data_IF_874256048908
#
_entry.id   IF_874256048908
#
_cell.length_a   1.000
_cell.length_b   1.000
_cell.length_c   1.000
_cell.angle_alpha   90.00
_cell.angle_beta   90.00
_cell.angle_gamma   90.00
#
_symmetry.space_group_name_H-M   'P 1'
#
loop_
_entity.id
_entity.type
_entity.pdbx_description
1 polymer ?
#
# COMPACT_ATOMS: atom_id res chain seq x y z
N UNK A 1 11.76 -25.99 -2.02
CA UNK A 1 12.82 -25.24 -2.76
C UNK A 1 11.87 -24.56 -4.05
N UNK A 2 11.94 -23.33 -3.62
CA UNK A 2 11.42 -22.81 -5.52
C UNK A 2 12.83 -22.87 -6.12
N UNK A 3 12.75 -23.44 -7.53
CA UNK A 3 14.33 -23.34 -8.21
C UNK A 3 14.66 -22.32 -9.04
N UNK A 4 15.82 -22.64 -9.33
CA UNK A 4 16.71 -21.23 -9.61
C UNK A 4 15.72 -20.72 -10.56
N UNK A 5 15.96 -19.67 -10.76
CA UNK A 5 15.48 -18.39 -10.93
C UNK A 5 16.29 -17.05 -12.44
N UNK A 6 17.48 -18.48 -13.03
CA UNK A 6 18.31 -18.02 -13.74
C UNK A 6 17.68 -18.55 -15.56
N UNK A 7 17.06 -17.96 -16.11
CA UNK A 7 16.34 -17.97 -17.67
C UNK A 7 17.92 -17.72 -18.49
N UNK A 8 18.23 -18.42 -18.13
CA UNK A 8 20.07 -18.74 -19.83
C UNK A 8 18.92 -18.86 -21.05
N UNK A 9 18.96 -16.96 -21.55
CA UNK A 9 18.87 -16.78 -22.71
C UNK A 9 17.42 -16.05 -22.92
N UNK A 10 17.93 -14.50 -22.67
CA UNK A 10 17.16 -13.22 -23.29
C UNK A 10 16.02 -12.85 -23.65
N UNK A 11 14.87 -13.78 -23.79
CA UNK A 11 13.92 -13.91 -23.91
C UNK A 11 12.04 -14.56 -23.39
N UNK A 12 12.02 -14.32 -22.21
CA UNK A 12 11.47 -14.69 -21.02
C UNK A 12 11.43 -14.10 -19.78
N UNK A 13 11.63 -12.92 -19.48
CA UNK A 13 11.53 -11.89 -18.42
C UNK A 13 10.30 -12.36 -17.67
N UNK A 14 10.82 -13.18 -16.07
CA UNK A 14 9.14 -13.46 -15.67
C UNK A 14 8.93 -12.04 -15.07
N UNK A 15 7.46 -11.76 -15.53
CA UNK A 15 7.12 -10.39 -14.74
C UNK A 15 5.84 -11.55 -13.62
N UNK A 16 6.38 -10.62 -12.33
CA UNK A 16 5.25 -10.93 -11.84
C UNK A 16 4.48 -10.37 -11.48
N UNK A 17 3.01 -11.28 -11.61
CA UNK A 17 1.38 -10.63 -12.13
C UNK A 17 0.80 -11.09 -11.14
N UNK A 18 -0.05 -10.84 -10.47
CA UNK A 18 -0.83 -10.57 -9.16
C UNK A 18 -1.98 -10.30 -9.56
N UNK A 19 -2.81 -11.30 -9.34
CA UNK A 19 -4.08 -11.58 -9.79
C UNK A 19 -5.33 -11.29 -8.92
N UNK A 20 -6.43 -10.78 -8.43
CA UNK A 20 -7.30 -10.62 -7.49
C UNK A 20 -8.35 -11.81 -7.97
N UNK A 21 -8.67 -12.81 -7.21
CA UNK A 21 -9.52 -14.04 -7.35
C UNK A 21 -10.46 -14.25 -6.09
N UNK A 22 -11.15 -14.62 -6.43
CA UNK A 22 -12.11 -15.35 -5.44
C UNK A 22 -13.33 -13.82 -4.64
N UNK A 23 -14.30 -13.74 -5.71
CA UNK A 23 -15.36 -12.78 -5.42
C UNK A 23 -16.50 -13.07 -5.02
N UNK A 24 -16.64 -14.14 -4.47
CA UNK A 24 -17.73 -14.91 -4.48
C UNK A 24 -18.42 -13.68 -2.83
N UNK A 25 -18.04 -13.43 -1.83
CA UNK A 25 -17.86 -12.75 -0.71
C UNK A 25 -17.90 -10.82 -0.89
N UNK A 26 -18.19 -10.36 -2.47
CA UNK A 26 -18.36 -9.07 -2.94
C UNK A 26 -19.38 -8.69 -2.68
N UNK A 27 -19.88 -7.51 -2.29
CA UNK A 27 -21.37 -7.01 -1.83
C UNK A 27 -21.04 -5.62 -2.60
N UNK A 28 -22.35 -4.91 -3.02
CA UNK A 28 -22.53 -3.76 -3.51
C UNK A 28 -22.94 -3.54 -2.11
N UNK A 29 -22.22 -2.11 -1.64
CA UNK A 29 -22.63 -1.15 -0.66
C UNK A 29 -23.22 0.27 -1.36
N UNK A 30 -24.45 0.02 -0.60
CA UNK A 30 -24.74 1.34 -0.88
C UNK A 30 -24.69 2.38 -0.37
N UNK A 31 -24.65 3.29 -0.70
CA UNK A 31 -24.06 4.78 0.03
C UNK A 31 -24.60 5.96 -0.82
N UNK A 32 -24.98 7.01 -0.09
CA UNK A 32 -25.32 8.21 -0.33
C UNK A 32 -24.26 8.97 -2.07
N UNK A 33 -25.10 9.32 -2.93
CA UNK A 33 -24.14 10.22 -4.15
C UNK A 33 -22.61 10.69 -3.21
N UNK A 34 -21.70 10.14 -4.57
CA UNK A 34 -20.76 10.88 -3.70
C UNK A 34 -19.79 10.25 -2.76
N UNK A 35 -20.43 9.26 -2.24
CA UNK A 35 -19.41 8.85 -1.27
C UNK A 35 -19.19 7.10 -2.02
N UNK A 36 -18.10 6.77 -1.15
CA UNK A 36 -17.13 5.19 -1.77
C UNK A 36 -16.79 4.33 -0.94
N UNK A 37 -17.72 3.95 0.48
CA UNK A 37 -17.61 3.36 1.38
C UNK A 37 -16.57 2.15 1.26
N UNK A 38 -17.67 0.92 0.20
CA UNK A 38 -17.06 0.38 -0.03
C UNK A 38 -15.37 0.45 -0.89
N UNK A 39 -14.77 1.32 -1.48
CA UNK A 39 -13.87 1.38 -2.08
C UNK A 39 -12.90 1.65 -1.25
N UNK A 40 -13.30 2.49 0.09
CA UNK A 40 -12.29 3.16 1.42
C UNK A 40 -12.13 2.01 2.24
N UNK A 41 -13.25 1.22 2.32
CA UNK A 41 -12.67 -0.18 2.72
C UNK A 41 -12.23 -0.80 2.01
N UNK A 42 -11.96 -1.44 0.79
CA UNK A 42 -11.17 -2.15 -0.13
C UNK A 42 -9.62 -1.56 0.03
N UNK A 43 -9.45 0.00 0.08
CA UNK A 43 -8.04 0.42 -0.04
C UNK A 43 -7.52 0.07 1.87
N UNK A 44 -8.50 -0.28 2.89
CA UNK A 44 -7.44 -0.19 4.12
C UNK A 44 -7.27 -2.04 3.78
N UNK A 45 -8.10 -2.88 3.53
CA UNK A 45 -8.08 -4.17 3.30
C UNK A 45 -6.61 -4.68 2.15
N UNK A 46 -6.32 -3.49 1.61
CA UNK A 46 -5.05 -4.14 0.74
C UNK A 46 -3.99 -3.06 1.46
N UNK A 47 -4.42 -2.03 1.95
CA UNK A 47 -3.11 -1.42 3.00
C UNK A 47 -2.46 -2.49 4.61
N UNK A 48 -3.39 -3.69 5.08
CA UNK A 48 -3.37 -4.53 5.80
C UNK A 48 -2.42 -5.55 4.89
N UNK A 49 -2.54 -5.88 3.55
CA UNK A 49 -2.07 -6.92 2.83
C UNK A 49 -0.37 -6.34 2.49
N UNK A 50 -0.35 -4.97 2.42
CA UNK A 50 0.91 -4.59 2.37
C UNK A 50 1.74 -4.64 3.49
N UNK A 51 0.78 -4.00 4.56
CA UNK A 51 1.54 -4.10 5.75
C UNK A 51 1.93 -5.62 6.13
N UNK A 52 1.40 -6.79 5.90
CA UNK A 52 1.78 -7.99 6.25
C UNK A 52 2.79 -8.33 5.04
N UNK A 53 2.75 -8.15 4.25
CA UNK A 53 4.11 -8.23 3.37
C UNK A 53 5.30 -7.61 3.76
N UNK A 54 5.12 -6.54 4.25
CA UNK A 54 6.55 -5.71 4.93
C UNK A 54 6.73 -6.66 6.45
N UNK A 55 5.78 -7.12 6.77
CA UNK A 55 6.24 -7.52 8.11
C UNK A 55 6.50 -9.13 8.35
N UNK A 56 6.06 -9.67 6.96
CA UNK A 56 6.12 -11.14 7.06
C UNK A 56 5.03 -11.86 8.11
N UNK A 57 4.30 -11.39 8.33
CA UNK A 57 3.36 -11.86 9.39
C UNK A 57 1.64 -11.28 9.29
N UNK A 58 1.29 -12.47 8.49
CA UNK A 58 -0.43 -12.45 8.10
C UNK A 58 -1.43 -11.98 9.41
N UNK A 59 -0.98 -12.70 10.31
CA UNK A 59 -1.60 -12.95 11.62
C UNK A 59 -1.66 -11.57 12.74
N UNK A 60 -0.63 -10.79 12.11
CA UNK A 60 -0.41 -9.46 13.18
C UNK A 60 -1.89 -8.63 13.17
N UNK A 61 -2.17 -8.48 15.19
CA UNK A 61 -3.33 -7.43 14.48
C UNK A 61 -2.26 -5.98 15.12
N UNK A 62 -2.85 -5.18 13.98
CA UNK A 62 -2.41 -3.57 14.48
C UNK A 62 -2.37 -3.13 15.92
N UNK A 63 -1.40 -2.43 16.47
CA UNK A 63 -1.84 -2.08 18.09
C UNK A 63 -2.89 -0.79 17.52
N UNK A 64 -2.84 -0.41 18.84
CA UNK A 64 -3.78 0.86 18.78
C UNK A 64 -3.57 1.74 18.22
N UNK A 65 -4.54 2.42 17.49
CA UNK A 65 -4.23 3.69 16.37
C UNK A 65 -3.95 4.66 16.82
N UNK A 66 -2.24 4.93 16.24
CA UNK A 66 -1.61 6.10 16.71
C UNK A 66 -1.43 7.44 15.35
N UNK A 67 -1.58 8.51 16.34
CA UNK A 67 -1.21 9.83 15.21
C UNK A 67 -0.37 9.60 14.57
N UNK A 68 0.42 9.97 12.92
CA UNK A 68 1.32 9.89 12.44
C UNK A 68 1.27 11.49 11.83
N UNK A 69 2.27 11.61 11.09
CA UNK A 69 2.63 12.36 9.88
C UNK A 69 3.07 12.18 9.15
N UNK A 70 2.56 12.28 7.44
CA UNK A 70 3.26 11.26 6.04
C UNK A 70 3.27 12.28 5.39
N UNK A 71 4.12 12.08 4.68
CA UNK A 71 4.15 13.05 3.50
C UNK A 71 4.56 11.88 2.01
N UNK A 72 3.67 12.09 1.25
CA UNK A 72 3.36 11.22 -0.08
C UNK A 72 3.20 12.05 -1.28
N UNK A 73 4.67 11.80 -1.91
CA UNK A 73 4.86 12.74 -2.91
C UNK A 73 5.68 13.92 -2.58
N UNK A 74 6.66 14.37 -3.88
CA UNK A 74 6.82 16.16 -3.39
C UNK A 74 6.24 16.80 -2.96
N UNK A 75 4.87 17.43 -4.17
CA UNK A 75 4.41 18.07 -4.69
C UNK A 75 2.96 18.01 -3.20
N UNK A 76 2.30 17.58 -2.45
CA UNK A 76 1.31 17.20 -1.78
C UNK A 76 1.65 17.47 -0.16
N UNK A 77 1.17 18.62 0.30
CA UNK A 77 1.22 18.95 2.16
C UNK A 77 1.31 17.84 2.98
N UNK A 78 1.84 17.59 3.53
CA UNK A 78 2.06 16.61 4.80
C UNK A 78 0.46 16.88 5.20
N UNK A 79 0.18 15.19 5.55
CA UNK A 79 -1.48 15.10 6.35
C UNK A 79 -0.86 14.09 7.28
N UNK A 80 -1.90 14.39 8.51
CA UNK A 80 -2.02 14.17 9.95
C UNK A 80 -2.97 13.55 10.28
N UNK A 81 -2.61 12.18 10.73
CA UNK A 81 -4.30 11.43 11.15
C UNK A 81 -3.66 10.24 11.96
N UNK A 82 -5.02 9.54 12.18
CA UNK A 82 -4.80 8.48 13.04
C UNK A 82 -4.17 7.00 12.39
N UNK A 83 -3.59 6.03 12.52
CA UNK A 83 -3.28 5.02 11.49
C UNK A 83 -3.32 3.50 12.44
N UNK A 84 -3.61 2.62 12.01
CA UNK A 84 -3.69 1.45 12.21
C UNK A 84 -2.08 0.77 11.87
N UNK A 85 -1.66 1.47 11.04
CA UNK A 85 -0.11 0.90 10.02
C UNK A 85 1.18 1.96 11.30
N UNK A 86 1.31 2.19 12.66
CA UNK A 86 1.95 3.23 12.64
C UNK A 86 3.10 2.48 12.66
N UNK A 87 3.21 1.29 13.18
CA UNK A 87 4.57 0.54 13.19
C UNK A 87 5.72 0.38 11.82
N UNK A 88 4.73 0.75 10.95
CA UNK A 88 5.28 0.77 9.53
C UNK A 88 6.35 1.59 9.42
N UNK A 89 7.34 2.16 9.59
CA UNK A 89 8.56 2.90 9.71
C UNK A 89 9.83 2.37 9.52
N UNK A 90 10.60 2.92 8.84
CA UNK A 90 12.05 2.82 8.25
C UNK A 90 12.80 2.49 9.88
N UNK A 91 12.43 2.72 10.79
CA UNK A 91 13.15 2.59 11.83
C UNK A 91 13.20 1.20 12.65
N UNK A 92 11.88 0.45 12.35
CA UNK A 92 11.56 -0.49 12.63
C UNK A 92 11.58 -1.80 11.24
N UNK A 93 11.83 -1.22 10.53
CA UNK A 93 12.25 -2.23 9.34
C UNK A 93 13.15 -1.37 8.41
N UNK A 94 14.48 -2.48 8.35
CA UNK A 94 15.62 -1.96 7.98
C UNK A 94 15.95 -1.73 6.76
N UNK A 95 14.67 -1.99 5.84
CA UNK A 95 15.05 -1.82 4.34
C UNK A 95 13.77 -1.33 3.53
N UNK A 96 12.98 -0.89 4.64
CA UNK A 96 11.52 0.07 4.31
C UNK A 96 11.47 1.18 3.77
N UNK A 97 11.62 1.58 2.47
CA UNK A 97 11.47 2.82 1.42
C UNK A 97 10.31 3.81 2.67
N UNK A 98 10.90 5.18 3.15
CA UNK A 98 9.74 6.08 3.72
C UNK A 98 8.57 6.16 3.35
N UNK A 99 8.64 6.45 1.55
CA UNK A 99 7.61 6.87 1.10
C UNK A 99 6.55 6.10 0.72
N UNK A 100 7.13 4.36 0.82
CA UNK A 100 6.41 3.28 0.44
C UNK A 100 5.55 3.34 1.91
N UNK A 101 6.25 3.12 2.99
CA UNK A 101 5.86 3.56 5.09
C UNK A 101 4.34 4.32 4.69
N UNK A 102 4.56 5.74 4.45
CA UNK A 102 4.08 6.29 4.44
C UNK A 102 2.93 6.46 3.43
N UNK A 103 2.50 5.56 2.28
CA UNK A 103 1.28 4.91 1.69
C UNK A 103 0.64 4.01 2.26
N UNK A 104 1.48 2.88 2.74
CA UNK A 104 0.91 1.80 3.97
C UNK A 104 0.19 2.54 4.75
N UNK A 105 0.61 3.28 5.24
CA UNK A 105 0.18 4.30 6.80
C UNK A 105 -0.76 5.10 6.04
N UNK A 106 -1.04 5.24 5.37
CA UNK A 106 -2.20 6.61 4.50
C UNK A 106 -2.95 5.60 3.90
N UNK A 107 -2.85 4.72 3.50
CA UNK A 107 -4.26 3.25 3.54
C UNK A 107 -4.51 2.71 4.73
N UNK A 108 -3.55 2.58 5.72
CA UNK A 108 -4.75 1.99 7.09
C UNK A 108 -5.41 3.13 8.10
N UNK A 109 -5.39 4.45 7.30
CA UNK A 109 -5.95 5.56 7.88
C UNK A 109 -7.13 4.97 9.22
N UNK A 110 -7.42 4.83 10.22
CA UNK A 110 -8.13 4.48 11.00
C UNK A 110 -9.70 5.05 10.75
N UNK A 111 -9.69 6.55 9.98
CA UNK A 111 -10.86 7.24 9.93
C UNK A 111 -11.00 6.96 7.65
N UNK A 112 -12.07 6.50 7.34
CA UNK A 112 -12.33 6.61 6.30
C UNK A 112 -12.17 7.62 5.38
N UNK A 113 -12.59 8.69 6.09
CA UNK A 113 -12.29 10.16 5.09
C UNK A 113 -11.05 10.71 5.04
N UNK A 114 -9.99 10.27 5.86
CA UNK A 114 -8.40 9.91 5.76
C UNK A 114 -7.72 9.28 4.95
N UNK A 115 -8.28 8.46 4.28
CA UNK A 115 -7.68 7.23 3.57
C UNK A 115 -7.58 7.74 1.64
N UNK A 116 -6.78 7.22 1.12
CA UNK A 116 -6.46 8.08 -0.15
C UNK A 116 -7.71 7.56 -1.33
N UNK A 117 -7.66 8.11 -2.41
CA UNK A 117 -8.61 7.46 -3.04
C UNK A 117 -7.80 6.72 -4.10
N UNK A 118 -8.16 5.84 -5.11
CA UNK A 118 -7.35 5.58 -6.13
C UNK A 118 -6.27 6.03 -6.92
N UNK A 119 -7.08 7.32 -7.57
CA UNK A 119 -6.02 8.02 -8.18
C UNK A 119 -5.09 8.71 -7.34
N UNK A 120 -4.94 8.99 -5.83
CA UNK A 120 -3.97 9.84 -5.29
C UNK A 120 -3.58 8.44 -5.16
N UNK A 121 -3.69 7.23 -4.97
CA UNK A 121 -2.01 6.14 -4.58
C UNK A 121 -1.75 5.69 -6.03
N UNK A 122 -2.61 6.01 -6.80
CA UNK A 122 -1.06 5.83 -8.32
C UNK A 122 -0.61 6.84 -8.80
N UNK A 123 -1.33 8.12 -8.60
CA UNK A 123 -0.50 9.26 -8.46
C UNK A 123 0.88 9.13 -7.56
N UNK A 124 0.39 8.81 -6.14
CA UNK A 124 1.70 8.15 -5.35
C UNK A 124 3.09 7.26 -6.18
N UNK A 125 2.15 5.97 -6.29
CA UNK A 125 2.90 5.03 -7.06
C UNK A 125 3.72 5.41 -8.40
N UNK A 126 3.49 6.50 -9.09
CA UNK A 126 3.93 6.29 -10.39
C UNK A 126 5.20 7.34 -9.76
N UNK A 127 4.94 8.46 -9.04
CA UNK A 127 5.59 9.51 -8.02
C UNK A 127 7.30 8.18 -7.89
N UNK A 128 6.78 7.37 -7.05
CA UNK A 128 7.73 6.66 -6.01
C UNK A 128 8.17 5.79 -7.39
N UNK A 129 8.01 4.94 -8.50
CA UNK A 129 8.88 4.51 -9.62
C UNK A 129 9.02 5.19 -10.20
N UNK A 130 9.07 6.12 -10.24
CA UNK A 130 10.17 7.20 -11.25
C UNK A 130 11.36 7.69 -10.05
N UNK A 131 11.34 7.51 -8.61
CA UNK A 131 12.22 7.94 -7.85
C UNK A 131 13.13 6.21 -7.83
N UNK A 132 12.24 5.26 -8.05
CA UNK A 132 13.29 4.06 -7.59
C UNK A 132 13.54 3.53 -9.15
N UNK A 133 13.55 3.54 -9.99
CA UNK A 133 13.77 3.16 -11.32
C UNK A 133 15.36 4.06 -11.32
N UNK A 134 16.16 3.47 -11.51
CA UNK A 134 17.76 4.21 -12.06
C UNK A 134 17.76 4.37 -13.77
N UNK A 135 17.99 5.49 -14.00
CA UNK A 135 17.85 5.39 -15.44
C UNK A 135 18.91 4.10 -16.11
N UNK A 136 18.53 3.28 -16.78
CA UNK A 136 19.26 2.58 -17.65
C UNK A 136 19.50 3.25 -18.73
N UNK A 137 20.76 3.76 -18.29
CA UNK A 137 22.20 4.42 -19.52
C UNK A 137 22.95 3.08 -19.64
#
# INVERSE_FOLDING_TARGET
>A
MIGDLDPGGDRHVLIPTLKLIDFDLAAVVRCDPGENKGVLRNIYDIGMVMRSLIAGDILQIPDSAQMVTIKVGDNLPAKIFSTDGSDITPEQYINLDEDIGNLVQWCLASSEKDRPSIENLYAALQDLKTKATPSRD
#
